data_IF_362661121714
#
_entry.id   IF_362661121714
#
_cell.length_a   1.000
_cell.length_b   1.000
_cell.length_c   1.000
_cell.angle_alpha   90.00
_cell.angle_beta   90.00
_cell.angle_gamma   90.00
#
_symmetry.space_group_name_H-M   'P 1'
#
loop_
_entity.id
_entity.type
_entity.pdbx_description
1 polymer ?
#
# COMPACT_ATOMS: atom_id res chain seq x y z
N UNK A 1 -18.53 -9.04 -42.36
CA UNK A 1 -16.95 -8.58 -41.98
C UNK A 1 -17.60 -7.86 -41.30
N UNK A 2 -17.60 -7.85 -39.71
CA UNK A 2 -17.62 -7.17 -38.66
C UNK A 2 -19.06 -7.27 -38.21
N UNK A 3 -18.86 -8.05 -37.30
CA UNK A 3 -19.99 -8.08 -35.65
C UNK A 3 -19.32 -8.36 -34.69
N UNK A 4 -17.97 -8.46 -34.33
CA UNK A 4 -16.96 -8.64 -33.38
C UNK A 4 -16.69 -7.59 -32.37
N UNK A 5 -17.44 -6.15 -32.80
CA UNK A 5 -16.87 -4.98 -32.02
C UNK A 5 -17.79 -4.55 -31.01
N UNK A 6 -18.58 -5.79 -30.68
CA UNK A 6 -19.85 -5.04 -29.65
C UNK A 6 -19.96 -6.03 -28.48
N UNK A 7 -18.95 -6.35 -28.21
CA UNK A 7 -18.89 -7.61 -26.53
C UNK A 7 -17.81 -7.47 -25.50
N UNK A 8 -17.05 -6.18 -25.87
CA UNK A 8 -16.16 -6.38 -24.75
C UNK A 8 -16.46 -4.50 -23.26
N UNK A 9 -17.05 -5.58 -22.49
CA UNK A 9 -17.65 -4.62 -21.25
C UNK A 9 -16.44 -3.33 -20.99
N UNK A 10 -16.74 -2.24 -21.40
CA UNK A 10 -15.68 -1.03 -21.01
C UNK A 10 -14.84 -1.84 -19.99
N UNK A 11 -13.51 -1.74 -20.38
CA UNK A 11 -12.35 -2.18 -19.65
C UNK A 11 -12.63 -0.67 -18.64
N UNK A 12 -12.46 -0.93 -17.00
CA UNK A 12 -12.36 -0.15 -16.12
C UNK A 12 -10.63 0.17 -15.74
N UNK A 13 -10.43 1.19 -16.79
CA UNK A 13 -9.12 0.99 -16.61
C UNK A 13 -8.74 1.62 -15.63
N UNK A 14 -9.58 2.72 -14.63
CA UNK A 14 -9.42 2.86 -13.54
C UNK A 14 -8.98 1.70 -12.07
N UNK A 15 -10.16 0.59 -12.28
CA UNK A 15 -9.61 -0.45 -11.41
C UNK A 15 -8.53 -0.52 -11.92
N UNK A 16 -8.01 -1.29 -13.07
CA UNK A 16 -7.07 -2.30 -13.60
C UNK A 16 -5.87 -0.87 -13.18
N UNK A 17 -5.65 0.03 -12.85
CA UNK A 17 -4.55 0.88 -12.87
C UNK A 17 -4.19 0.60 -11.11
N UNK A 18 -5.30 0.32 -10.37
CA UNK A 18 -5.35 0.06 -9.04
C UNK A 18 -4.52 -0.61 -8.72
N UNK A 19 -5.15 -2.18 -9.50
CA UNK A 19 -4.40 -3.48 -9.73
C UNK A 19 -3.22 -3.82 -9.44
N UNK A 20 -2.56 -2.57 -10.27
CA UNK A 20 -1.24 -2.86 -11.37
C UNK A 20 -0.18 -1.30 -10.21
N UNK A 21 -0.85 -0.74 -9.59
CA UNK A 21 0.02 -0.09 -8.77
C UNK A 21 0.61 -0.69 -8.07
N UNK A 22 1.76 -0.48 -7.58
CA UNK A 22 3.04 -1.51 -6.77
C UNK A 22 2.28 -0.85 -5.05
N UNK A 23 1.64 -1.53 -4.61
CA UNK A 23 1.48 -1.06 -3.19
C UNK A 23 2.84 -1.02 -2.06
N UNK A 24 2.89 -0.01 -2.04
CA UNK A 24 4.08 0.49 -1.15
C UNK A 24 4.17 -0.25 0.32
N UNK A 25 2.89 -0.59 0.94
CA UNK A 25 2.43 -0.76 2.39
C UNK A 25 2.99 -2.45 2.06
N UNK A 26 2.78 -3.14 1.21
CA UNK A 26 2.59 -4.49 0.76
C UNK A 26 4.33 -4.67 0.16
N UNK A 27 5.00 -4.05 -0.17
CA UNK A 27 6.40 -3.47 -0.42
C UNK A 27 7.38 -3.67 0.61
N UNK A 28 6.73 -2.82 1.93
CA UNK A 28 7.15 -2.65 3.12
C UNK A 28 7.65 -4.13 3.87
N UNK A 29 5.94 -4.26 4.05
CA UNK A 29 5.32 -5.56 4.81
C UNK A 29 6.72 -6.47 4.60
N UNK A 30 6.40 -7.01 2.41
CA UNK A 30 7.44 -8.25 2.18
C UNK A 30 8.91 -8.31 2.52
N UNK A 31 9.16 -6.87 2.58
CA UNK A 31 10.72 -6.64 3.16
C UNK A 31 11.21 -7.00 3.85
N UNK A 32 10.29 -6.26 5.34
CA UNK A 32 10.21 -6.77 7.29
C UNK A 32 10.26 -8.27 6.83
N UNK A 33 9.40 -9.23 6.31
CA UNK A 33 8.76 -10.38 6.32
C UNK A 33 10.39 -11.40 5.54
N UNK A 34 11.01 -11.29 5.19
CA UNK A 34 12.19 -11.31 4.39
C UNK A 34 13.61 -11.27 5.17
N UNK A 35 13.31 -10.44 5.85
CA UNK A 35 14.51 -9.97 7.16
C UNK A 35 13.98 -10.61 8.77
N UNK A 36 13.09 -11.77 8.46
CA UNK A 36 12.81 -11.56 9.71
C UNK A 36 12.34 -11.01 10.68
N UNK A 37 11.92 -9.53 10.63
CA UNK A 37 11.94 -8.51 11.42
C UNK A 37 10.09 -8.59 12.02
N UNK A 38 10.04 -8.45 13.38
CA UNK A 38 8.37 -8.61 14.16
C UNK A 38 8.33 -6.71 14.10
N UNK A 39 7.03 -6.87 13.75
CA UNK A 39 6.59 -5.06 13.61
C UNK A 39 6.69 -4.43 14.91
N UNK A 40 6.68 -5.16 15.89
CA UNK A 40 7.11 -4.29 17.22
C UNK A 40 8.69 -3.78 17.58
N UNK A 41 9.15 -4.50 16.85
CA UNK A 41 10.46 -4.33 16.82
C UNK A 41 11.18 -3.01 16.23
N UNK A 42 10.60 -3.40 14.85
CA UNK A 42 10.68 -1.79 14.00
C UNK A 42 9.67 -0.48 14.47
N UNK A 43 8.72 -0.69 15.10
CA UNK A 43 7.83 0.00 15.62
C UNK A 43 8.69 0.64 17.31
N UNK A 44 9.59 -0.19 17.86
CA UNK A 44 10.19 0.54 18.93
C UNK A 44 11.82 1.42 17.95
N UNK A 45 12.48 0.84 17.26
CA UNK A 45 13.56 0.77 16.24
C UNK A 45 12.96 3.06 15.85
N UNK A 46 12.10 2.53 14.99
CA UNK A 46 12.08 3.97 14.29
C UNK A 46 11.09 4.73 15.10
N UNK A 47 10.52 4.55 16.77
CA UNK A 47 9.84 5.23 17.83
C UNK A 47 8.55 6.15 16.91
N UNK A 48 7.83 4.97 15.97
CA UNK A 48 6.61 5.26 15.11
C UNK A 48 5.88 3.68 16.08
N UNK A 49 4.46 4.77 16.05
CA UNK A 49 3.55 3.45 17.07
C UNK A 49 3.15 2.41 16.36
N UNK A 50 3.00 1.14 16.57
CA UNK A 50 2.68 -0.01 16.13
C UNK A 50 1.47 0.11 15.51
N UNK A 51 0.54 0.54 15.60
CA UNK A 51 -0.51 0.66 14.73
C UNK A 51 -0.73 1.89 13.55
N UNK A 52 0.35 2.70 13.70
CA UNK A 52 0.56 3.59 12.50
C UNK A 52 1.45 2.53 11.77
N UNK A 53 2.74 1.59 12.21
CA UNK A 53 3.09 1.06 10.96
C UNK A 53 2.64 -0.12 10.50
N UNK A 54 1.67 -0.49 11.01
CA UNK A 54 0.77 -1.39 10.70
C UNK A 54 0.01 -0.96 9.48
N UNK A 55 -0.42 0.24 10.31
CA UNK A 55 -1.16 0.74 8.76
C UNK A 55 -0.68 1.26 7.62
N UNK A 56 0.57 1.57 8.05
CA UNK A 56 1.42 2.07 6.28
C UNK A 56 1.45 0.58 5.53
N UNK A 57 1.88 -0.70 6.48
CA UNK A 57 1.82 -1.87 5.40
C UNK A 57 0.35 -2.28 5.22
N UNK A 58 -0.17 -1.99 5.32
CA UNK A 58 -2.27 -2.54 4.77
C UNK A 58 -2.83 -0.94 4.17
N UNK A 59 -1.51 0.16 3.93
CA UNK A 59 -2.02 1.30 3.03
C UNK A 59 -3.34 1.60 3.78
N UNK A 60 -3.57 1.80 4.80
CA UNK A 60 -4.74 2.60 5.34
C UNK A 60 -4.27 4.03 6.19
N UNK A 61 -3.79 4.82 5.05
CA UNK A 61 -3.36 6.12 5.33
C UNK A 61 -4.58 7.09 6.12
N UNK A 62 -6.16 6.28 5.83
CA UNK A 62 -7.01 7.54 6.69
C UNK A 62 -6.56 7.32 8.00
N UNK A 63 -5.77 6.63 8.93
CA UNK A 63 -5.89 6.46 10.37
C UNK A 63 -4.84 7.61 10.62
N UNK A 64 -3.91 8.52 9.77
CA UNK A 64 -2.95 9.30 9.82
C UNK A 64 -3.75 10.98 10.28
N UNK A 65 -3.85 11.41 11.12
CA UNK A 65 -4.55 12.49 11.78
C UNK A 65 -3.81 13.43 10.85
N UNK A 66 -3.38 14.47 9.72
CA UNK A 66 -3.12 15.46 9.96
C UNK A 66 -2.23 15.45 8.65
N UNK A 67 -2.22 16.30 7.57
CA UNK A 67 -1.59 16.05 6.17
C UNK A 67 0.17 16.22 6.24
N UNK A 68 1.01 15.91 7.47
CA UNK A 68 1.86 16.15 7.68
C UNK A 68 2.48 15.11 8.69
N UNK A 69 2.96 14.20 8.25
CA UNK A 69 4.37 13.35 9.17
C UNK A 69 5.31 13.13 7.75
N UNK A 70 5.77 13.87 7.41
CA UNK A 70 6.69 13.87 6.59
C UNK A 70 7.88 14.23 7.67
N UNK A 71 8.86 14.06 8.47
CA UNK A 71 10.04 14.55 9.17
C UNK A 71 10.98 13.71 8.04
N UNK A 72 11.63 14.38 6.90
CA UNK A 72 13.20 13.67 6.46
C UNK A 72 14.81 14.73 7.02
N UNK A 73 14.99 13.82 7.63
CA UNK A 73 16.53 14.51 8.07
C UNK A 73 17.39 13.14 6.84
#
# INVERSE_FOLDING_TARGET
MSEYFSMREPIDVDSAVERTMVNIGEILRRQRLAKGLKLDDIARELRIDVRQLEALENNQYAIFSGSVFIRGY
#
